data_IF_585191377713
#
_entry.id   IF_585191377713
#
_cell.length_a   1.000
_cell.length_b   1.000
_cell.length_c   1.000
_cell.angle_alpha   90.00
_cell.angle_beta   90.00
_cell.angle_gamma   90.00
#
_symmetry.space_group_name_H-M   'P 1'
#
loop_
_entity.id
_entity.type
_entity.pdbx_description
1 polymer ?
#
# COMPACT_ATOMS: atom_id res chain seq x y z
N UNK A 1 89.42 35.30 -19.58
CA UNK A 1 88.03 34.69 -18.74
C UNK A 1 87.12 36.16 -18.58
N UNK A 2 85.92 35.09 -18.81
CA UNK A 2 84.55 35.95 -18.68
C UNK A 2 83.30 35.01 -18.28
N UNK A 3 83.27 35.43 -17.53
CA UNK A 3 82.25 35.01 -16.36
C UNK A 3 80.73 35.16 -16.55
N UNK A 4 80.25 34.26 -17.93
CA UNK A 4 78.50 34.32 -17.90
C UNK A 4 77.65 33.96 -16.65
N UNK A 5 77.00 35.12 -16.60
CA UNK A 5 76.08 34.75 -15.34
C UNK A 5 74.45 33.97 -16.06
N UNK A 6 74.42 33.04 -15.21
CA UNK A 6 73.05 32.15 -15.52
C UNK A 6 71.95 32.65 -14.60
N UNK A 7 70.63 32.80 -15.35
CA UNK A 7 69.37 34.13 -14.54
C UNK A 7 68.54 32.19 -14.20
N UNK A 8 68.45 32.05 -12.93
CA UNK A 8 67.63 31.14 -13.01
C UNK A 8 65.96 31.69 -12.46
N UNK A 9 65.38 31.73 -13.39
CA UNK A 9 63.63 31.71 -13.49
C UNK A 9 62.78 30.70 -13.01
N UNK A 10 62.19 31.77 -11.67
CA UNK A 10 61.40 30.66 -10.46
C UNK A 10 60.16 30.44 -11.50
N UNK A 11 60.13 28.96 -11.70
CA UNK A 11 58.48 28.55 -12.11
C UNK A 11 57.70 28.60 -11.03
N UNK A 12 56.77 29.22 -11.06
CA UNK A 12 55.46 29.23 -10.32
C UNK A 12 54.64 27.98 -10.90
N UNK A 13 54.57 26.81 -10.05
CA UNK A 13 53.65 25.76 -9.63
C UNK A 13 52.42 25.80 -9.49
N UNK A 14 51.22 26.77 -9.70
CA UNK A 14 50.02 26.51 -8.99
C UNK A 14 49.26 24.91 -9.19
N UNK A 15 49.23 24.69 -7.56
CA UNK A 15 47.94 23.76 -7.05
C UNK A 15 47.01 23.95 -7.41
N UNK A 16 45.94 24.00 -8.49
CA UNK A 16 44.91 23.46 -8.63
C UNK A 16 44.45 22.54 -8.35
N UNK A 17 43.78 22.51 -6.85
CA UNK A 17 43.08 21.01 -6.68
C UNK A 17 41.55 21.30 -7.26
N UNK A 18 41.08 20.85 -8.21
CA UNK A 18 39.90 20.71 -9.23
C UNK A 18 38.85 19.26 -8.13
N UNK A 19 38.08 19.93 -7.39
CA UNK A 19 37.19 19.05 -6.76
C UNK A 19 36.31 18.38 -7.41
N UNK A 20 36.65 17.02 -7.76
CA UNK A 20 35.41 16.46 -8.81
C UNK A 20 34.07 15.61 -7.87
N UNK A 21 33.20 16.83 -8.49
CA UNK A 21 31.98 16.31 -8.15
C UNK A 21 30.88 15.08 -8.83
N UNK A 22 31.02 14.15 -8.53
CA UNK A 22 30.37 12.90 -8.32
C UNK A 22 29.06 12.97 -8.50
N UNK A 23 28.55 13.47 -9.68
CA UNK A 23 26.88 13.52 -10.03
C UNK A 23 26.52 11.68 -9.72
N UNK A 24 25.73 11.83 -8.96
CA UNK A 24 25.01 10.19 -8.83
C UNK A 24 23.90 10.49 -9.55
N UNK A 25 23.74 10.19 -10.84
CA UNK A 25 22.06 9.93 -11.29
C UNK A 25 21.53 8.74 -10.46
N UNK A 26 20.60 9.25 -9.86
CA UNK A 26 19.98 8.37 -9.14
C UNK A 26 18.69 8.24 -9.90
N UNK A 27 18.75 6.56 -11.03
CA UNK A 27 18.11 6.22 -11.84
C UNK A 27 16.66 6.30 -11.36
N UNK A 28 15.41 6.85 -11.52
CA UNK A 28 14.38 7.16 -11.56
C UNK A 28 13.94 5.57 -11.43
N UNK A 29 12.85 4.99 -10.23
CA UNK A 29 12.03 4.15 -10.25
C UNK A 29 11.20 3.77 -11.33
N UNK A 30 11.48 3.03 -12.24
CA UNK A 30 10.47 2.62 -13.17
C UNK A 30 9.57 1.47 -12.99
N UNK A 31 8.15 2.03 -13.04
CA UNK A 31 7.14 1.31 -12.97
C UNK A 31 7.28 -0.38 -13.28
N UNK A 32 6.23 -1.30 -12.99
CA UNK A 32 6.51 -2.49 -12.88
C UNK A 32 5.45 -3.06 -14.80
N UNK A 33 5.33 -2.01 -15.72
CA UNK A 33 5.03 -1.50 -16.76
C UNK A 33 6.01 -0.70 -17.66
N UNK A 34 5.45 -0.74 -19.05
CA UNK A 34 6.24 0.21 -20.02
C UNK A 34 5.47 1.21 -19.79
N UNK A 35 6.13 2.28 -19.26
CA UNK A 35 6.42 4.13 -19.82
C UNK A 35 6.08 4.54 -21.43
N UNK A 36 6.45 3.87 -22.50
CA UNK A 36 6.95 4.13 -23.67
C UNK A 36 4.90 4.08 -24.35
N UNK A 37 4.56 4.98 -24.87
CA UNK A 37 3.41 5.24 -25.31
C UNK A 37 2.22 5.11 -24.26
N UNK A 38 2.17 5.90 -22.87
CA UNK A 38 1.41 5.80 -21.97
C UNK A 38 0.57 7.11 -22.89
N UNK A 39 -0.41 7.10 -22.52
CA UNK A 39 -0.94 8.78 -23.28
C UNK A 39 -1.10 10.03 -22.01
N UNK A 40 -0.63 11.08 -22.66
CA UNK A 40 -0.46 12.28 -21.68
C UNK A 40 -1.60 12.36 -21.06
N UNK A 41 -1.13 12.70 -20.24
CA UNK A 41 -1.82 12.83 -18.50
C UNK A 41 -2.90 12.21 -18.11
N UNK A 42 -2.30 11.00 -18.60
CA UNK A 42 -3.55 9.45 -17.87
C UNK A 42 -2.74 9.63 -16.19
N UNK A 43 -3.17 8.65 -15.74
CA UNK A 43 -3.04 8.19 -14.28
C UNK A 43 -1.74 7.25 -14.57
N UNK A 44 -1.25 6.41 -15.15
CA UNK A 44 -0.22 5.72 -15.79
C UNK A 44 1.16 7.03 -16.24
N UNK A 45 0.77 8.08 -16.69
CA UNK A 45 1.98 9.04 -17.33
C UNK A 45 2.44 9.28 -15.54
N UNK A 46 0.98 9.77 -15.00
CA UNK A 46 1.66 10.48 -13.58
C UNK A 46 2.50 9.15 -12.44
N UNK A 47 2.42 7.83 -12.49
CA UNK A 47 3.06 6.89 -12.45
C UNK A 47 4.33 6.88 -12.77
N UNK A 48 4.32 6.57 -14.02
CA UNK A 48 5.35 7.13 -14.76
C UNK A 48 7.06 8.35 -14.66
N UNK A 49 6.56 9.66 -14.02
CA UNK A 49 6.91 10.24 -13.83
C UNK A 49 7.08 10.49 -11.79
N UNK A 50 6.65 10.02 -11.59
CA UNK A 50 6.32 9.95 -9.55
C UNK A 50 7.19 8.72 -9.27
N UNK A 51 8.48 9.19 -8.66
CA UNK A 51 9.30 7.77 -8.18
C UNK A 51 8.69 7.08 -7.09
N UNK A 52 7.38 7.78 -6.28
CA UNK A 52 6.78 7.38 -4.65
C UNK A 52 6.12 6.47 -5.60
N UNK A 53 5.27 6.88 -6.67
CA UNK A 53 3.83 6.14 -6.69
C UNK A 53 4.97 4.79 -8.47
N UNK A 54 5.78 5.15 -8.59
CA UNK A 54 6.39 4.09 -9.45
C UNK A 54 7.45 3.04 -7.99
N UNK A 55 7.34 3.28 -7.49
CA UNK A 55 7.97 1.89 -6.30
C UNK A 55 7.15 1.70 -5.84
N UNK A 56 5.34 1.91 -5.33
CA UNK A 56 4.39 1.82 -4.78
C UNK A 56 4.05 0.65 -6.29
N UNK A 57 4.09 0.68 -7.26
CA UNK A 57 3.63 0.00 -8.43
C UNK A 57 4.30 -1.39 -8.50
N UNK A 58 5.94 -0.99 -8.48
CA UNK A 58 6.72 -2.20 -8.19
C UNK A 58 6.38 -3.21 -7.08
N UNK A 59 6.33 -2.34 -6.13
CA UNK A 59 5.80 -3.19 -5.07
C UNK A 59 4.70 -3.82 -5.22
N UNK A 60 3.71 -3.07 -5.65
CA UNK A 60 2.52 -4.03 -5.69
C UNK A 60 2.49 -5.44 -6.90
N UNK A 61 3.55 -5.04 -7.93
CA UNK A 61 3.62 -6.03 -8.58
C UNK A 61 4.46 -7.21 -8.10
N UNK A 62 5.04 -6.87 -7.23
CA UNK A 62 5.75 -8.25 -6.01
C UNK A 62 5.27 -9.01 -5.55
N UNK A 63 3.66 -8.45 -4.57
CA UNK A 63 3.16 -8.85 -3.97
C UNK A 63 2.13 -10.09 -4.71
N UNK A 64 1.46 -9.14 -5.67
CA UNK A 64 0.39 -9.64 -6.86
C UNK A 64 1.28 -11.02 -7.35
N UNK A 65 2.30 -11.30 -7.38
CA UNK A 65 2.87 -12.45 -7.94
C UNK A 65 2.85 -13.76 -6.58
N UNK A 66 3.50 -12.73 -5.06
CA UNK A 66 2.87 -14.13 -4.36
C UNK A 66 1.93 -14.32 -4.04
N UNK A 67 0.52 -13.98 -4.67
CA UNK A 67 -1.09 -13.76 -4.26
C UNK A 67 -1.12 -14.52 -5.41
N UNK A 68 -0.53 -14.23 -6.82
CA UNK A 68 -1.33 -15.28 -7.74
C UNK A 68 -0.48 -17.45 -7.23
N UNK A 69 1.20 -16.81 -6.15
CA UNK A 69 0.95 -18.37 -6.46
C UNK A 69 0.60 -19.07 -5.29
N UNK A 70 -0.28 -18.08 -4.19
CA UNK A 70 -0.86 -18.98 -3.43
C UNK A 70 -2.77 -18.85 -4.02
N UNK A 71 -2.83 -18.50 -5.15
CA UNK A 71 -4.29 -18.28 -5.51
C UNK A 71 -4.12 -19.80 -6.58
N UNK A 72 -2.99 -20.54 -6.68
CA UNK A 72 -3.38 -21.38 -7.86
C UNK A 72 -4.20 -22.77 -7.69
N UNK A 73 -5.19 -22.62 -6.65
CA UNK A 73 -5.84 -23.84 -6.26
C UNK A 73 -7.41 -22.94 -6.09
N UNK A 74 -7.43 -21.69 -6.02
CA UNK A 74 -8.86 -20.84 -5.85
C UNK A 74 -10.03 -21.17 -6.88
N UNK A 75 -10.59 -21.51 -6.44
CA UNK A 75 -12.16 -21.51 -7.37
C UNK A 75 -13.71 -21.07 -6.63
N UNK A 76 -14.19 -20.34 -7.77
CA UNK A 76 -13.39 -19.72 -9.05
C UNK A 76 -11.40 -18.54 -9.01
N UNK A 77 -11.27 -19.16 -10.46
CA UNK A 77 -9.68 -18.79 -10.35
C UNK A 77 -9.88 -16.99 -10.59
N UNK A 78 -10.54 -15.82 -9.06
CA UNK A 78 -10.83 -14.36 -9.47
C UNK A 78 -9.97 -13.17 -9.72
N UNK A 79 -8.70 -13.86 -8.95
CA UNK A 79 -7.48 -12.71 -8.79
C UNK A 79 -6.89 -12.25 -9.98
N UNK A 80 -6.69 -12.60 -10.84
CA UNK A 80 -6.29 -11.68 -12.18
C UNK A 80 -7.38 -11.02 -12.56
N UNK A 81 -8.67 -11.38 -12.54
CA UNK A 81 -9.83 -10.58 -13.16
C UNK A 81 -9.86 -9.22 -12.19
N UNK A 82 -9.66 -9.54 -10.75
CA UNK A 82 -10.01 -8.63 -9.86
C UNK A 82 -8.49 -7.39 -9.87
N UNK A 83 -7.56 -7.88 -10.48
CA UNK A 83 -6.41 -7.17 -10.77
C UNK A 83 -6.94 -6.28 -11.32
N UNK A 84 -7.70 -6.70 -12.82
CA UNK A 84 -8.06 -5.98 -13.99
C UNK A 84 -8.69 -4.92 -13.49
N UNK A 85 -9.50 -5.01 -12.82
CA UNK A 85 -10.68 -4.63 -11.87
C UNK A 85 -10.02 -3.13 -11.26
N UNK A 86 -9.16 -3.63 -10.68
CA UNK A 86 -8.68 -2.84 -10.04
C UNK A 86 -7.40 -1.73 -10.41
N UNK A 87 -7.01 -1.97 -11.64
CA UNK A 87 -5.82 -1.53 -12.47
C UNK A 87 -7.33 0.04 -12.97
N UNK A 88 -8.05 -0.40 -13.30
CA UNK A 88 -9.12 0.30 -14.20
C UNK A 88 -9.97 1.46 -12.97
N UNK A 89 -10.03 1.21 -11.38
CA UNK A 89 -10.16 1.48 -10.03
C UNK A 89 -9.25 2.34 -9.82
N UNK A 90 -8.19 1.96 -9.91
CA UNK A 90 -7.18 2.89 -9.85
C UNK A 90 -7.10 4.00 -11.04
N UNK A 91 -7.45 4.17 -12.19
CA UNK A 91 -7.48 5.17 -13.03
C UNK A 91 -8.33 6.16 -13.03
N UNK A 92 -9.28 5.80 -12.37
CA UNK A 92 -10.66 6.71 -12.06
C UNK A 92 -10.55 7.75 -11.01
N UNK A 93 -8.85 7.77 -10.72
CA UNK A 93 -8.13 8.59 -9.41
C UNK A 93 -8.42 10.02 -10.47
N UNK A 94 -8.60 10.01 -11.74
CA UNK A 94 -8.43 10.76 -12.47
C UNK A 94 -9.29 12.38 -12.39
N UNK A 95 -10.69 11.61 -11.58
CA UNK A 95 -11.76 12.20 -11.32
C UNK A 95 -11.32 13.09 -9.65
N UNK A 96 -10.38 12.68 -9.18
CA UNK A 96 -10.14 13.24 -7.18
C UNK A 96 -9.64 14.58 -7.89
N UNK A 97 -9.66 15.19 -6.89
CA UNK A 97 -9.22 16.58 -6.53
C UNK A 97 -7.47 17.06 -6.21
N UNK A 98 -7.10 15.49 -4.93
CA UNK A 98 -5.62 15.14 -5.39
C UNK A 98 -5.66 13.88 -6.20
N UNK A 99 -5.11 13.85 -6.70
CA UNK A 99 -5.09 12.67 -7.65
C UNK A 99 -3.33 11.49 -7.75
N UNK A 100 -2.59 12.35 -6.59
CA UNK A 100 -1.56 11.96 -6.51
C UNK A 100 -2.08 10.93 -5.21
N UNK A 101 -2.52 11.57 -4.35
CA UNK A 101 -2.99 10.98 -2.90
C UNK A 101 -3.92 9.79 -3.03
N UNK A 102 -4.79 10.07 -4.44
CA UNK A 102 -5.82 8.88 -4.99
C UNK A 102 -4.95 7.63 -5.26
N UNK A 103 -3.83 7.95 -6.24
CA UNK A 103 -3.33 6.97 -6.16
C UNK A 103 -2.34 6.03 -5.67
N UNK A 104 -2.06 6.78 -4.54
CA UNK A 104 -0.73 6.63 -3.38
C UNK A 104 -1.51 5.77 -2.72
N UNK A 105 -3.14 5.77 -2.61
CA UNK A 105 -4.04 5.13 -1.22
C UNK A 105 -4.60 3.99 -2.18
N UNK A 106 -4.80 3.87 -3.56
CA UNK A 106 -5.25 2.72 -4.35
C UNK A 106 -4.06 1.51 -4.56
N UNK A 107 -2.82 2.03 -4.30
CA UNK A 107 -1.66 1.36 -4.19
C UNK A 107 -1.76 0.86 -2.82
N UNK A 108 -1.60 1.08 -1.80
CA UNK A 108 -1.55 1.18 -0.40
C UNK A 108 -2.53 0.08 -0.18
N UNK A 109 -3.64 0.28 -0.57
CA UNK A 109 -5.29 -0.60 -0.21
C UNK A 109 -5.10 -1.97 -0.87
N UNK A 110 -4.54 -1.91 -2.15
CA UNK A 110 -4.40 -2.99 -2.84
C UNK A 110 -3.55 -4.15 -2.64
N UNK A 111 -2.16 -3.42 -1.90
CA UNK A 111 -1.19 -3.81 -1.33
C UNK A 111 -1.57 -4.92 0.46
N UNK A 112 -2.14 -4.02 1.19
CA UNK A 112 -3.00 -4.39 2.27
C UNK A 112 -3.98 -5.31 2.20
N UNK A 113 -4.64 -5.01 1.53
CA UNK A 113 -5.32 -6.62 0.81
C UNK A 113 -5.18 -7.95 0.26
N UNK A 114 -4.15 -7.32 -0.58
CA UNK A 114 -3.22 -8.89 -1.03
C UNK A 114 -2.41 -9.79 0.56
N UNK A 115 -1.65 -8.77 0.88
CA UNK A 115 -1.00 -9.37 1.87
C UNK A 115 -1.97 -9.76 3.07
N UNK A 116 -3.09 -9.43 3.46
CA UNK A 116 -4.00 -10.18 4.34
C UNK A 116 -4.91 -11.20 3.77
N UNK A 117 -5.24 -10.91 3.07
CA UNK A 117 -6.19 -11.90 1.71
C UNK A 117 -5.81 -13.76 1.54
N UNK A 118 -4.62 -13.32 1.17
CA UNK A 118 -3.54 -14.47 0.32
C UNK A 118 -2.25 -14.66 1.97
N UNK A 119 -2.51 -14.32 2.96
CA UNK A 119 -1.40 -14.93 4.20
C UNK A 119 0.26 -14.88 3.76
N UNK A 120 0.46 -13.31 3.01
CA UNK A 120 1.77 -13.32 2.63
C UNK A 120 1.75 -12.28 3.90
N UNK A 121 1.80 -12.17 4.89
CA UNK A 121 2.07 -11.51 6.44
C UNK A 121 1.06 -11.85 7.62
N UNK A 122 1.91 -12.49 8.56
CA UNK A 122 1.73 -13.26 9.65
C UNK A 122 0.19 -12.21 10.46
N UNK A 123 -0.89 -13.22 10.60
CA UNK A 123 -1.83 -12.13 11.66
C UNK A 123 -1.59 -11.71 13.20
N UNK A 124 -1.50 -10.07 13.20
CA UNK A 124 -1.28 -10.20 14.75
C UNK A 124 -1.96 -10.31 16.10
N UNK A 125 -3.62 -10.97 15.79
CA UNK A 125 -4.35 -11.63 16.49
C UNK A 125 -5.55 -11.90 15.71
N UNK A 126 -6.14 -12.52 16.27
CA UNK A 126 -7.27 -13.14 15.73
C UNK A 126 -8.58 -13.18 17.21
N UNK A 127 -9.79 -12.61 16.76
CA UNK A 127 -10.36 -12.39 17.97
C UNK A 127 -11.82 -12.80 17.67
N UNK A 128 -12.61 -13.09 18.84
CA UNK A 128 -14.04 -13.79 18.62
C UNK A 128 -14.89 -13.28 19.23
N UNK A 129 -15.65 -12.45 18.56
CA UNK A 129 -16.92 -11.66 19.04
C UNK A 129 -18.58 -12.51 19.41
N UNK A 130 -18.94 -12.23 20.38
CA UNK A 130 -20.34 -12.67 20.47
C UNK A 130 -21.38 -11.74 20.74
N UNK A 131 -22.07 -11.16 19.53
CA UNK A 131 -22.70 -10.16 19.08
C UNK A 131 -24.41 -10.76 19.40
N UNK A 132 -25.00 -9.62 20.09
CA UNK A 132 -26.30 -9.81 20.35
C UNK A 132 -27.39 -9.46 19.77
N UNK A 133 -27.45 -10.12 18.49
CA UNK A 133 -28.45 -9.87 17.29
C UNK A 133 -29.64 -11.30 17.22
N UNK A 134 -28.50 -12.15 17.37
CA UNK A 134 -29.32 -13.69 17.31
C UNK A 134 -28.21 -14.69 18.82
N UNK A 135 -28.78 -15.92 19.18
CA UNK A 135 -27.99 -16.23 20.09
C UNK A 135 -26.59 -17.07 18.91
N UNK A 136 -26.07 -17.25 19.43
CA UNK A 136 -24.47 -17.86 18.81
C UNK A 136 -24.24 -17.22 17.43
N UNK A 137 -24.62 -15.76 17.48
CA UNK A 137 -24.00 -14.71 16.58
C UNK A 137 -22.36 -15.03 16.81
N UNK A 138 -21.54 -15.11 16.22
CA UNK A 138 -20.06 -14.76 15.96
C UNK A 138 -19.77 -14.05 14.88
N UNK A 139 -18.79 -13.07 15.06
CA UNK A 139 -17.61 -12.01 14.43
C UNK A 139 -16.40 -12.58 14.87
N UNK A 140 -15.47 -13.26 13.60
CA UNK A 140 -14.28 -13.65 13.90
C UNK A 140 -13.79 -12.43 13.09
N UNK A 141 -12.71 -11.83 13.83
CA UNK A 141 -11.94 -10.84 13.30
C UNK A 141 -10.43 -10.64 13.53
N UNK A 142 -9.49 -11.30 12.45
CA UNK A 142 -8.76 -11.62 12.24
C UNK A 142 -7.77 -10.25 11.63
N UNK A 143 -6.59 -9.64 12.65
CA UNK A 143 -6.03 -8.35 12.32
C UNK A 143 -4.47 -8.64 11.94
N UNK A 144 -4.05 -7.77 10.90
CA UNK A 144 -2.86 -7.67 10.22
C UNK A 144 -2.37 -6.27 9.73
N UNK A 145 -0.78 -6.49 10.32
CA UNK A 145 0.00 -5.46 10.84
C UNK A 145 0.49 -4.76 8.99
N UNK A 146 -0.67 -4.79 8.18
CA UNK A 146 -0.37 -4.07 6.78
C UNK A 146 -0.43 -2.58 7.07
N UNK A 147 -0.16 -1.85 5.60
CA UNK A 147 -0.01 -0.40 5.62
C UNK A 147 -1.14 0.22 4.69
N UNK A 148 -2.62 0.54 4.77
CA UNK A 148 -2.48 1.07 6.37
C UNK A 148 -3.42 -0.75 6.89
N UNK A 149 -3.61 -0.68 7.83
CA UNK A 149 -3.86 -2.05 9.27
C UNK A 149 -4.81 -2.27 8.91
N UNK A 150 -4.98 -3.54 8.27
CA UNK A 150 -6.08 -4.44 8.04
C UNK A 150 -6.89 -4.99 8.94
N UNK A 151 -8.17 -5.59 8.75
CA UNK A 151 -9.05 -6.44 9.39
C UNK A 151 -10.08 -7.43 8.25
N UNK A 152 -9.82 -8.70 8.57
CA UNK A 152 -10.82 -9.70 7.58
C UNK A 152 -11.46 -9.92 9.22
N UNK A 153 -12.65 -9.61 8.65
CA UNK A 153 -14.34 -10.11 9.86
C UNK A 153 -15.00 -11.33 8.73
N UNK A 154 -14.93 -12.26 9.50
CA UNK A 154 -16.01 -13.53 9.25
C UNK A 154 -17.06 -13.10 10.22
N UNK A 155 -18.51 -13.72 9.48
CA UNK A 155 -19.64 -13.41 10.02
C UNK A 155 -20.35 -14.34 9.12
N UNK A 156 -20.87 -15.26 9.52
CA UNK A 156 -21.93 -16.64 8.50
C UNK A 156 -20.53 -16.60 7.52
N UNK A 157 -21.34 -17.00 6.41
CA UNK A 157 -20.45 -17.39 5.03
C UNK A 157 -19.75 -16.23 4.56
N UNK A 158 -19.95 -14.99 5.47
CA UNK A 158 -19.65 -13.97 5.08
C UNK A 158 -18.13 -13.31 5.05
N UNK A 159 -17.73 -12.60 4.32
CA UNK A 159 -16.19 -12.19 5.15
C UNK A 159 -16.04 -10.86 4.51
N UNK A 160 -15.31 -9.46 5.31
CA UNK A 160 -15.20 -7.87 5.09
C UNK A 160 -13.75 -7.69 4.94
N UNK A 161 -13.28 -7.50 4.21
CA UNK A 161 -11.81 -6.47 4.73
C UNK A 161 -12.39 -5.48 4.80
N UNK A 162 -11.44 -4.68 6.07
CA UNK A 162 -11.82 -3.46 6.25
C UNK A 162 -9.79 -2.70 6.77
N UNK A 163 -10.35 -1.64 6.60
CA UNK A 163 -9.44 -0.92 6.96
C UNK A 163 -9.10 0.10 8.39
N UNK A 164 -8.32 0.10 8.61
CA UNK A 164 -8.11 0.93 9.92
C UNK A 164 -8.39 3.06 9.41
N UNK A 165 -9.27 3.27 10.22
CA UNK A 165 -9.87 4.90 10.25
C UNK A 165 -9.39 5.12 11.45
N UNK A 166 -9.05 6.82 11.42
CA UNK A 166 -8.86 7.66 12.41
C UNK A 166 -9.95 7.23 13.11
N UNK A 167 -9.84 7.02 14.76
CA UNK A 167 -11.23 7.41 15.61
C UNK A 167 -10.46 8.55 16.81
N UNK A 168 -11.68 9.07 17.46
CA UNK A 168 -11.07 10.21 19.23
C UNK A 168 -10.71 8.66 20.05
N UNK A 169 -10.91 7.80 20.23
CA UNK A 169 -10.65 6.48 20.82
C UNK A 169 -10.99 5.23 20.56
N UNK A 170 -10.71 4.23 20.95
CA UNK A 170 -10.58 2.82 20.09
C UNK A 170 -9.94 2.75 18.89
N UNK A 171 -10.34 1.34 18.33
CA UNK A 171 -9.42 1.40 16.76
C UNK A 171 -11.10 0.76 16.14
N UNK A 172 -10.92 1.76 14.78
CA UNK A 172 -11.95 1.83 13.90
C UNK A 172 -11.61 0.94 12.37
N UNK A 173 -12.35 0.22 12.34
CA UNK A 173 -12.07 -0.22 11.00
C UNK A 173 -13.39 -0.42 9.50
N UNK A 174 -12.83 -0.06 9.00
CA UNK A 174 -14.11 0.41 8.10
C UNK A 174 -13.74 -0.34 6.79
N UNK A 175 -14.69 -1.31 5.72
CA UNK A 175 -14.71 -1.74 4.74
C UNK A 175 -15.95 -1.00 3.79
N UNK A 176 -16.05 -1.48 2.47
CA UNK A 176 -17.44 -0.81 2.08
C UNK A 176 -18.65 -0.51 2.24
N UNK A 177 -19.25 -1.40 3.42
CA UNK A 177 -20.38 -1.14 4.08
C UNK A 177 -20.55 -1.90 5.28
N UNK A 178 -19.93 -2.42 5.73
CA UNK A 178 -18.88 -2.90 7.09
C UNK A 178 -18.44 -2.09 7.85
N UNK A 179 -18.35 -2.18 9.19
CA UNK A 179 -17.79 -1.77 9.86
C UNK A 179 -17.18 -2.08 11.87
N UNK A 180 -16.17 -2.07 12.14
CA UNK A 180 -16.01 -2.68 13.50
C UNK A 180 -15.22 -1.40 14.54
N UNK A 181 -15.73 -0.84 15.20
CA UNK A 181 -15.06 -0.33 15.90
C UNK A 181 -15.06 -0.72 17.69
N UNK A 182 -13.36 -1.41 17.64
CA UNK A 182 -13.50 -1.83 18.95
C UNK A 182 -13.48 -1.11 20.30
N UNK A 183 -13.71 -1.03 21.40
CA UNK A 183 -13.28 0.13 22.67
C UNK A 183 -13.19 -0.97 24.29
N UNK A 184 -12.07 -1.51 24.66
CA UNK A 184 -12.04 -1.91 25.89
C UNK A 184 -12.81 -3.46 25.94
N UNK A 185 -12.67 -4.37 25.10
CA UNK A 185 -13.06 -5.09 24.68
C UNK A 185 -15.03 -5.52 24.83
N UNK A 186 -14.91 -4.67 24.23
CA UNK A 186 -16.32 -4.69 23.45
C UNK A 186 -16.49 -4.06 22.01
N UNK A 187 -17.26 -4.43 21.29
CA UNK A 187 -16.92 -3.68 19.39
C UNK A 187 -18.21 -3.77 19.24
N UNK A 188 -18.45 -2.48 18.29
CA UNK A 188 -19.69 -1.86 17.67
C UNK A 188 -19.93 -2.24 16.25
N UNK A 189 -20.42 -3.57 15.77
CA UNK A 189 -20.42 -4.12 14.24
C UNK A 189 -21.43 -3.42 13.44
N UNK A 190 -21.24 -2.79 12.25
CA UNK A 190 -22.42 -2.81 11.16
C UNK A 190 -21.82 -3.68 10.30
N UNK A 191 -23.14 -4.40 9.72
CA UNK A 191 -22.75 -5.61 9.00
C UNK A 191 -23.72 -4.98 7.31
N UNK A 192 -23.41 -4.73 6.42
CA UNK A 192 -23.58 -3.91 5.36
C UNK A 192 -24.71 -2.22 5.94
N UNK A 193 -24.70 -2.31 4.45
CA UNK A 193 -25.45 -0.62 4.40
C UNK A 193 -26.75 -0.61 5.09
N UNK A 194 -27.14 0.12 5.85
CA UNK A 194 -28.32 0.57 6.54
C UNK A 194 -28.60 -0.93 7.85
N UNK A 195 -27.73 -1.90 7.64
CA UNK A 195 -27.81 -2.95 8.72
C UNK A 195 -27.85 -1.92 10.41
N UNK A 196 -28.46 -2.55 11.10
CA UNK A 196 -28.27 -2.13 12.58
C UNK A 196 -27.27 -2.49 13.25
N UNK A 197 -26.68 -1.58 14.09
CA UNK A 197 -26.17 -1.83 14.86
C UNK A 197 -25.63 -2.82 15.96
N UNK A 198 -24.77 -3.45 16.06
CA UNK A 198 -24.62 -5.00 16.57
C UNK A 198 -23.92 -4.76 17.70
N UNK A 199 -23.84 -4.56 19.11
CA UNK A 199 -23.09 -4.69 19.69
C UNK A 199 -22.48 -6.02 20.62
N UNK A 200 -21.06 -6.05 20.38
CA UNK A 200 -20.50 -7.87 20.48
C UNK A 200 -19.22 -7.63 21.55
N UNK A 201 -19.59 -8.76 22.23
CA UNK A 201 -18.33 -8.74 23.15
C UNK A 201 -17.43 -10.04 23.10
N UNK A 202 -15.60 -9.06 23.30
CA UNK A 202 -14.95 -10.54 23.15
C UNK A 202 -15.59 -12.04 23.91
N UNK A 203 -15.91 -13.32 23.12
CA UNK A 203 -15.70 -14.26 23.35
C UNK A 203 -14.66 -14.61 24.53
N UNK A 204 -15.03 -15.01 25.63
CA UNK A 204 -14.25 -15.40 26.98
C UNK A 204 -12.70 -16.33 26.69
#
# INVERSE_FOLDING_TARGET
MKIRKFRVGWVVFSLSAAAVLVYHQVKAAEPSFDCTGVADGSIEAMICQDQELAALDIKLSEVYKQAADKATNEHPPTLKAEQRGWVKGRNECWKADDKNLCVKSEYQRRIAELQARYGLIEATASVTYLCTDQPGSEVIATYYPTDPPTLIAERGDSVSLMYQQESASGAKYAGRNESLWEHQGEATVIWGYGAPELNCKVKP
#
